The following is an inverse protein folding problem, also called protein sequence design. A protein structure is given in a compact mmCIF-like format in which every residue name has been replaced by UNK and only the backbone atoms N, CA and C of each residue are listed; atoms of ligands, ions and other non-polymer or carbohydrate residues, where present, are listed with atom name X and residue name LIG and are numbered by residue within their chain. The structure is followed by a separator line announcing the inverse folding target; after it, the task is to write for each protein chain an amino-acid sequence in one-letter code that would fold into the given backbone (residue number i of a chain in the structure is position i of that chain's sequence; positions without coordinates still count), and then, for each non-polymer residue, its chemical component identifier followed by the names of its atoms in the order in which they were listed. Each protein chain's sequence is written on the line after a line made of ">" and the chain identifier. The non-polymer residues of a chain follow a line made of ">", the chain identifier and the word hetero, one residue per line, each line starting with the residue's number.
data_IF_121984362881
#
_entry.id   IF_121984362881
#
_cell.length_a   1.000
_cell.length_b   1.000
_cell.length_c   1.000
_cell.angle_alpha   90.00
_cell.angle_beta   90.00
_cell.angle_gamma   90.00
#
_symmetry.space_group_name_H-M   'P 1'
#
loop_
_entity.id
_entity.type
_entity.pdbx_description
1 polymer ?
#
# COMPACT_ATOMS: atom_id res chain seq x y z
N UNK A 1 -10.31 -7.14 -14.04
CA UNK A 1 -9.64 -6.16 -14.00
C UNK A 1 -8.77 -6.15 -12.63
N UNK A 2 -7.99 -6.78 -13.51
CA UNK A 2 -6.45 -6.37 -13.09
C UNK A 2 -5.95 -5.22 -12.13
N UNK A 3 -5.34 -5.40 -11.16
CA UNK A 3 -4.61 -4.07 -10.39
C UNK A 3 -4.05 -3.28 -11.34
N UNK A 4 -4.41 -1.85 -11.11
CA UNK A 4 -3.24 -1.04 -11.58
C UNK A 4 -1.82 -1.60 -11.99
N UNK A 5 -0.99 -2.07 -10.83
CA UNK A 5 0.25 -2.91 -10.70
C UNK A 5 0.39 -3.52 -11.63
N UNK A 6 -0.55 -4.57 -12.00
CA UNK A 6 -0.85 -5.64 -12.93
C UNK A 6 -0.34 -5.39 -14.06
N UNK A 7 -1.30 -4.41 -14.71
CA UNK A 7 -1.74 -3.48 -15.79
C UNK A 7 -0.18 -2.77 -16.19
N UNK A 8 0.29 -2.24 -15.71
CA UNK A 8 1.54 -1.50 -15.44
C UNK A 8 2.53 -2.54 -15.71
N UNK A 9 2.78 -3.79 -15.22
CA UNK A 9 3.87 -4.72 -15.02
C UNK A 9 3.50 -5.66 -16.86
N UNK A 10 2.36 -5.69 -17.46
CA UNK A 10 2.49 -6.15 -18.20
C UNK A 10 3.03 -6.08 -19.78
N UNK A 11 3.01 -4.70 -20.06
CA UNK A 11 2.99 -3.58 -21.03
C UNK A 11 4.84 -3.08 -21.19
N UNK A 12 5.50 -3.29 -20.52
CA UNK A 12 7.19 -2.90 -20.22
C UNK A 12 7.74 -2.49 -18.86
N UNK A 13 8.20 -2.80 -18.67
CA UNK A 13 9.35 -2.82 -17.08
C UNK A 13 9.66 -1.34 -16.50
N UNK A 14 9.86 -0.63 -17.52
CA UNK A 14 10.24 0.48 -17.37
C UNK A 14 9.20 1.13 -16.51
N UNK A 15 7.14 1.13 -17.54
CA UNK A 15 6.27 1.76 -17.10
C UNK A 15 5.78 1.04 -15.44
N UNK A 16 6.33 0.13 -15.09
CA UNK A 16 6.17 -0.83 -13.99
C UNK A 16 6.41 0.09 -12.92
N UNK A 17 8.24 0.16 -13.29
CA UNK A 17 8.99 0.70 -12.32
C UNK A 17 8.50 2.27 -11.55
N UNK A 18 7.92 3.24 -12.94
CA UNK A 18 6.84 4.34 -12.84
C UNK A 18 6.09 4.43 -12.06
N UNK A 19 5.30 3.21 -12.33
CA UNK A 19 3.86 3.03 -11.47
C UNK A 19 4.53 3.05 -10.25
N UNK A 20 5.54 1.74 -10.06
CA UNK A 20 5.26 1.17 -8.55
C UNK A 20 5.83 2.28 -7.75
N UNK A 21 6.63 3.49 -8.11
CA UNK A 21 7.62 4.91 -7.60
C UNK A 21 6.18 5.67 -7.26
N UNK A 22 5.69 5.96 -8.44
CA UNK A 22 4.77 7.63 -8.24
C UNK A 22 3.97 7.39 -7.54
N UNK A 23 3.25 5.80 -8.29
CA UNK A 23 1.68 5.74 -7.58
C UNK A 23 1.41 4.05 -6.39
N UNK A 24 0.54 4.85 -5.71
CA UNK A 24 0.40 3.54 -4.74
C UNK A 24 -0.59 2.32 -5.36
N UNK A 25 -1.06 1.07 -4.67
CA UNK A 25 -1.72 0.08 -5.41
C UNK A 25 -3.04 0.14 -6.26
N UNK A 26 -3.42 1.65 -5.71
CA UNK A 26 -4.62 1.69 -6.05
C UNK A 26 -4.99 2.76 -6.79
N UNK A 27 -4.02 3.27 -7.72
CA UNK A 27 -4.22 4.30 -9.08
C UNK A 27 -3.90 5.79 -8.49
N UNK A 28 -3.43 5.97 -6.91
CA UNK A 28 -3.57 7.44 -6.49
C UNK A 28 -2.02 7.61 -6.26
N UNK A 29 -1.57 9.27 -6.84
CA UNK A 29 0.00 9.57 -6.41
C UNK A 29 0.14 9.79 -5.07
N UNK A 30 1.29 9.06 -4.73
CA UNK A 30 2.02 8.81 -3.06
C UNK A 30 1.82 9.90 -2.74
N UNK A 31 1.55 10.53 -1.42
CA UNK A 31 1.47 11.54 -0.65
C UNK A 31 2.63 12.37 -0.89
N UNK A 32 4.01 11.98 -0.76
CA UNK A 32 5.11 12.57 -0.67
C UNK A 32 5.41 13.47 -1.84
N UNK A 33 5.12 12.53 -3.14
CA UNK A 33 4.87 13.53 -3.96
C UNK A 33 3.96 14.95 -4.48
N UNK A 34 3.20 14.75 -3.16
CA UNK A 34 2.40 16.51 -3.55
C UNK A 34 2.34 17.22 -2.31
N UNK A 35 3.19 16.69 -1.34
CA UNK A 35 3.16 17.61 0.49
C UNK A 35 5.11 17.75 0.45
N UNK A 36 5.45 16.77 0.17
CA UNK A 36 7.21 16.40 0.52
C UNK A 36 7.59 17.80 0.58
N UNK A 37 8.28 18.87 0.87
CA UNK A 37 9.40 19.87 0.61
C UNK A 37 10.27 19.91 -0.37
N UNK A 38 10.69 18.83 -0.54
CA UNK A 38 11.76 18.46 -1.69
C UNK A 38 11.19 17.73 -3.06
N UNK A 39 10.50 17.00 -2.13
CA UNK A 39 9.97 15.30 -3.49
C UNK A 39 8.95 15.86 -4.65
N UNK A 40 8.07 16.99 -3.75
CA UNK A 40 7.12 17.35 -4.72
C UNK A 40 7.09 18.33 -6.23
N UNK A 41 8.45 18.26 -6.27
CA UNK A 41 9.32 19.58 -7.15
C UNK A 41 8.14 20.65 -6.96
N UNK A 42 7.77 21.05 -8.49
CA UNK A 42 6.94 22.24 -8.47
C UNK A 42 5.80 22.21 -7.22
N UNK A 43 4.87 21.31 -6.88
CA UNK A 43 3.87 20.95 -6.44
C UNK A 43 2.71 21.16 -7.42
N UNK A 44 2.86 21.26 -8.56
CA UNK A 44 1.83 21.68 -9.43
C UNK A 44 1.48 19.82 -9.75
N UNK A 45 1.71 18.95 -9.19
CA UNK A 45 0.71 17.56 -9.48
C UNK A 45 0.23 17.03 -8.27
N UNK A 46 -1.12 16.54 -8.35
CA UNK A 46 -2.07 16.36 -7.49
C UNK A 46 -2.44 14.87 -8.13
N UNK A 47 -4.27 15.12 -6.90
CA UNK A 47 -4.80 13.90 -7.62
C UNK A 47 -5.65 13.87 -9.16
N UNK A 48 -5.67 15.30 -9.79
CA UNK A 48 -5.49 14.94 -11.86
C UNK A 48 -4.80 13.43 -12.51
N UNK A 49 -3.69 12.83 -11.46
CA UNK A 49 -3.07 12.26 -12.22
C UNK A 49 -3.68 11.08 -11.95
N UNK A 50 -4.75 10.85 -11.23
CA UNK A 50 -5.43 9.69 -11.04
C UNK A 50 -6.29 9.41 -11.84
N UNK A 51 -6.80 10.89 -12.95
CA UNK A 51 -7.91 10.40 -13.42
C UNK A 51 -7.58 10.92 -15.16
N UNK A 52 -6.61 10.87 -14.76
CA UNK A 52 -5.97 11.32 -16.51
C UNK A 52 -5.77 10.47 -17.28
N UNK A 53 -5.12 10.12 -18.48
CA UNK A 53 -4.56 9.53 -19.40
C UNK A 53 -2.88 9.78 -18.78
N UNK A 54 -2.14 8.73 -18.86
CA UNK A 54 -1.03 9.14 -19.07
C UNK A 54 0.31 8.98 -20.18
N UNK A 55 1.28 9.59 -20.51
CA UNK A 55 2.09 9.92 -22.20
C UNK A 55 3.52 9.33 -21.46
N UNK A 56 4.19 8.51 -20.96
CA UNK A 56 5.52 8.65 -20.96
C UNK A 56 5.93 8.34 -21.54
N UNK A 57 7.21 9.56 -22.31
CA UNK A 57 8.42 9.55 -22.72
C UNK A 57 9.66 9.19 -22.06
N UNK A 58 10.24 8.18 -22.34
CA UNK A 58 10.90 7.16 -21.53
C UNK A 58 12.09 7.93 -21.98
N UNK A 59 12.52 7.69 -23.30
CA UNK A 59 13.96 7.99 -23.85
C UNK A 59 13.52 8.81 -24.95
N UNK A 60 14.45 10.05 -25.24
CA UNK A 60 14.43 10.63 -26.36
C UNK A 60 15.99 11.39 -26.73
N UNK A 61 16.75 10.47 -27.83
CA UNK A 61 18.09 11.24 -28.07
C UNK A 61 18.00 11.22 -29.41
N UNK A 62 18.86 12.77 -29.35
CA UNK A 62 19.03 13.14 -30.63
C UNK A 62 20.87 13.05 -30.76
N UNK A 63 21.29 12.66 -31.66
CA UNK A 63 22.75 11.92 -32.36
C UNK A 63 23.55 13.25 -32.10
N UNK A 64 24.79 13.51 -31.75
CA UNK A 64 25.58 14.52 -31.19
C UNK A 64 25.70 15.30 -32.28
N UNK A 65 25.72 14.40 -33.72
CA UNK A 65 26.01 15.76 -34.89
C UNK A 65 24.54 16.44 -35.31
N UNK A 66 23.88 16.12 -34.53
CA UNK A 66 22.17 16.74 -35.13
C UNK A 66 21.54 17.65 -34.05
N UNK A 67 22.69 17.60 -32.98
CA UNK A 67 21.94 17.74 -31.48
C UNK A 67 22.10 19.92 -32.23
N UNK A 68 21.48 20.80 -31.25
CA UNK A 68 21.28 21.92 -31.15
C UNK A 68 20.69 22.87 -32.35
N UNK A 69 20.14 21.67 -33.78
CA UNK A 69 18.78 21.68 -34.27
C UNK A 69 17.52 21.95 -33.87
N UNK A 70 17.06 21.90 -32.51
CA UNK A 70 15.62 21.74 -32.02
C UNK A 70 14.82 21.01 -32.94
N UNK A 71 15.85 19.56 -33.21
CA UNK A 71 14.75 18.39 -33.52
C UNK A 71 14.47 17.82 -32.23
N UNK A 72 15.01 17.57 -31.23
CA UNK A 72 14.47 16.81 -29.97
C UNK A 72 13.44 17.14 -29.66
N UNK A 73 12.74 18.93 -29.81
CA UNK A 73 12.04 19.88 -29.41
C UNK A 73 10.79 18.98 -30.70
N UNK A 74 11.08 19.26 -31.62
CA UNK A 74 10.30 18.41 -32.57
C UNK A 74 9.72 17.52 -32.97
N UNK A 75 10.06 16.42 -32.43
CA UNK A 75 9.93 15.36 -31.92
C UNK A 75 9.21 15.05 -30.73
N UNK A 76 9.09 15.44 -29.74
CA UNK A 76 8.55 16.07 -28.66
C UNK A 76 6.96 16.03 -28.79
N UNK A 77 6.97 17.43 -29.43
CA UNK A 77 6.17 17.94 -30.21
C UNK A 77 4.99 16.70 -30.81
N UNK A 78 5.78 16.41 -31.88
CA UNK A 78 5.16 15.24 -32.85
C UNK A 78 4.29 13.91 -31.82
N UNK A 79 5.29 13.67 -30.81
CA UNK A 79 5.06 12.67 -29.78
C UNK A 79 3.43 12.86 -28.74
N UNK A 80 3.38 14.40 -28.84
CA UNK A 80 2.48 15.01 -28.08
C UNK A 80 1.27 15.09 -28.91
N UNK A 81 1.53 15.47 -30.27
CA UNK A 81 0.40 15.37 -31.18
C UNK A 81 -0.44 13.81 -31.15
N UNK A 82 0.33 13.28 -31.56
CA UNK A 82 -0.31 11.71 -31.62
C UNK A 82 -0.83 11.31 -30.46
N UNK A 83 -0.25 11.44 -29.30
CA UNK A 83 -0.97 11.04 -27.99
C UNK A 83 -2.84 12.11 -27.63
N UNK A 84 -2.52 13.21 -28.88
CA UNK A 84 -3.56 14.08 -28.23
C UNK A 84 -5.00 13.25 -29.58
N UNK A 85 -4.71 12.81 -30.62
CA UNK A 85 -4.95 12.30 -31.28
C UNK A 85 -5.50 11.01 -30.64
N UNK A 86 -5.32 9.91 -29.39
CA UNK A 86 -5.31 8.97 -28.62
C UNK A 86 -6.18 9.26 -27.73
N UNK A 87 -6.09 9.92 -26.95
CA UNK A 87 -6.85 10.49 -25.86
C UNK A 87 -7.31 12.17 -25.75
N UNK A 88 -7.96 12.51 -25.17
CA UNK A 88 -9.02 14.04 -24.97
C UNK A 88 -8.10 14.36 -24.18
N UNK A 89 -7.37 13.82 -23.38
CA UNK A 89 -6.66 14.64 -22.11
C UNK A 89 -5.52 13.49 -21.39
N UNK A 90 -4.62 13.75 -21.32
CA UNK A 90 -3.31 13.19 -20.71
C UNK A 90 -2.51 14.08 -20.38
N UNK A 91 -1.72 13.87 -19.17
CA UNK A 91 -0.57 13.80 -18.82
C UNK A 91 0.96 13.91 -18.86
N UNK A 92 1.98 14.33 -19.76
CA UNK A 92 2.84 13.75 -20.22
C UNK A 92 3.88 13.83 -19.06
N UNK A 93 4.91 12.69 -19.16
CA UNK A 93 6.00 12.32 -18.29
C UNK A 93 7.24 12.42 -18.32
N UNK A 94 8.37 12.42 -17.90
CA UNK A 94 9.36 11.43 -18.24
C UNK A 94 10.22 11.59 -17.39
N UNK A 95 11.30 9.93 -17.68
CA UNK A 95 11.69 9.39 -16.72
C UNK A 95 12.78 8.60 -17.32
N UNK A 96 14.58 9.26 -16.85
CA UNK A 96 14.97 9.94 -15.60
C UNK A 96 14.58 11.53 -15.70
N UNK A 97 14.02 12.17 -15.04
CA UNK A 97 13.55 13.77 -14.46
C UNK A 97 14.70 14.73 -15.61
N UNK A 98 15.77 14.36 -15.98
CA UNK A 98 16.43 14.80 -17.03
C UNK A 98 17.12 13.75 -17.90
N UNK A 99 16.56 13.80 -19.20
CA UNK A 99 17.22 13.16 -19.98
C UNK A 99 18.76 12.82 -20.45
N UNK A 100 19.20 11.36 -19.32
CA UNK A 100 20.84 11.12 -19.44
C UNK A 100 21.52 11.68 -20.76
N UNK A 101 22.16 12.17 -20.20
CA UNK A 101 23.84 13.03 -20.71
C UNK A 101 23.20 14.21 -22.25
N UNK A 102 21.97 14.58 -22.34
CA UNK A 102 21.74 15.36 -23.51
C UNK A 102 21.91 16.77 -23.48
N UNK A 103 21.82 17.28 -22.25
CA UNK A 103 21.77 18.94 -21.56
C UNK A 103 22.98 19.30 -20.76
N UNK A 104 23.65 18.56 -20.25
CA UNK A 104 24.80 18.58 -19.77
C UNK A 104 26.10 19.03 -20.32
N UNK A 105 26.13 19.00 -21.22
CA UNK A 105 27.34 19.64 -22.26
C UNK A 105 27.42 21.09 -22.57
N UNK A 106 27.32 22.01 -21.20
CA UNK A 106 27.38 23.18 -21.16
C UNK A 106 28.88 23.02 -20.66
N UNK A 107 29.65 23.72 -21.68
CA UNK A 107 31.23 24.10 -21.55
C UNK A 107 31.62 25.18 -20.38
N UNK A 108 32.20 25.07 -19.96
CA UNK A 108 32.80 25.53 -18.49
C UNK A 108 32.71 27.40 -18.59
N UNK A 109 32.33 27.76 -19.59
CA UNK A 109 31.97 29.09 -19.46
C UNK A 109 30.51 30.12 -20.05
N UNK A 110 29.44 28.98 -19.52
CA UNK A 110 27.91 29.17 -19.92
C UNK A 110 27.46 29.09 -18.46
N UNK A 111 27.43 30.49 -17.69
CA UNK A 111 26.56 30.66 -16.68
C UNK A 111 25.73 29.97 -16.48
N UNK A 112 25.64 29.16 -15.53
CA UNK A 112 24.40 28.27 -14.67
C UNK A 112 23.77 29.82 -13.84
N UNK A 113 23.14 30.14 -14.57
CA UNK A 113 21.79 30.94 -13.78
C UNK A 113 21.44 29.89 -12.60
N UNK A 114 22.18 29.89 -11.66
CA UNK A 114 21.85 29.67 -10.13
C UNK A 114 19.78 29.99 -10.29
N UNK A 115 19.10 29.44 -10.45
CA UNK A 115 18.06 29.52 -9.87
C UNK A 115 17.92 29.67 -8.39
N UNK A 116 17.00 30.62 -7.76
CA UNK A 116 17.52 31.13 -6.86
C UNK A 116 16.53 29.47 -6.07
N UNK A 117 17.24 29.15 -4.90
CA UNK A 117 16.99 27.96 -4.19
C UNK A 117 15.20 27.41 -4.63
N UNK A 118 14.45 28.51 -4.45
CA UNK A 118 12.48 28.30 -4.63
C UNK A 118 12.52 27.59 -6.26
N UNK A 119 13.10 27.54 -7.08
CA UNK A 119 12.68 27.28 -8.57
C UNK A 119 14.34 26.40 -8.69
N UNK A 120 15.26 25.64 -7.62
CA UNK A 120 15.66 24.63 -7.89
C UNK A 120 15.39 22.98 -7.75
N UNK A 121 14.25 22.34 -7.99
CA UNK A 121 13.56 21.51 -8.22
C UNK A 121 14.78 20.06 -8.13
N UNK A 122 15.97 19.88 -8.36
CA UNK A 122 17.06 19.19 -8.01
C UNK A 122 16.99 18.77 -7.17
N UNK A 123 17.48 16.97 -6.89
CA UNK A 123 17.82 16.70 -5.55
C UNK A 123 18.91 17.71 -5.05
N UNK A 124 19.18 17.44 -3.74
CA UNK A 124 20.41 17.68 -3.74
C UNK A 124 21.48 16.75 -3.31
N UNK A 125 22.60 17.76 -4.49
CA UNK A 125 23.80 16.90 -4.49
C UNK A 125 24.27 16.18 -3.46
N UNK A 126 24.27 14.84 -3.35
CA UNK A 126 24.87 14.10 -2.22
C UNK A 126 26.26 14.18 -2.42
N UNK A 127 27.59 14.74 -1.74
CA UNK A 127 28.80 14.27 -1.61
C UNK A 127 29.63 13.33 -1.61
N UNK A 128 30.06 12.74 -2.58
CA UNK A 128 30.94 11.47 -2.29
C UNK A 128 31.29 11.64 -1.43
N UNK A 129 31.96 10.56 0.19
CA UNK A 129 32.68 10.79 0.93
C UNK A 129 33.52 9.81 0.99
N UNK A 130 34.95 10.29 1.74
CA UNK A 130 36.24 9.00 1.42
C UNK A 130 35.88 7.62 1.66
N UNK A 131 36.12 6.63 1.06
CA UNK A 131 35.67 5.40 1.28
C UNK A 131 36.34 4.98 2.76
N UNK A 132 36.36 4.31 3.44
CA UNK A 132 36.53 4.12 4.64
C UNK A 132 36.04 1.90 4.82
N UNK A 133 37.50 1.39 4.16
CA UNK A 133 37.03 -0.23 4.02
C UNK A 133 36.46 -0.87 5.17
N UNK A 134 36.66 -0.24 6.32
CA UNK A 134 36.38 -1.17 7.70
C UNK A 134 34.51 -1.00 7.53
N UNK A 135 34.04 0.62 7.08
CA UNK A 135 32.77 1.01 7.01
C UNK A 135 32.28 0.22 5.96
N UNK A 136 32.70 -0.01 4.71
CA UNK A 136 32.26 0.12 3.63
C UNK A 136 31.85 -1.94 3.47
N UNK A 137 32.90 -2.49 4.10
CA UNK A 137 32.69 -4.06 4.46
C UNK A 137 31.34 -3.84 5.18
N UNK A 138 31.21 -3.63 6.53
CA UNK A 138 30.30 -2.93 7.23
C UNK A 138 28.65 -3.00 6.65
N UNK A 139 29.03 -1.80 5.77
CA UNK A 139 27.47 -1.52 4.96
C UNK A 139 27.30 -2.55 4.13
N UNK A 140 28.10 -3.38 3.83
CA UNK A 140 27.46 -4.42 2.89
C UNK A 140 27.02 -5.73 3.00
N UNK A 141 27.41 -6.15 4.53
CA UNK A 141 27.51 -7.15 5.05
C UNK A 141 25.85 -6.89 6.15
N UNK A 142 25.75 -5.94 6.58
CA UNK A 142 24.50 -5.38 7.22
C UNK A 142 23.49 -6.36 7.00
N UNK A 143 23.13 -6.68 5.71
CA UNK A 143 21.82 -7.51 5.71
C UNK A 143 21.98 -9.27 6.10
N UNK A 144 23.55 -9.14 6.11
CA UNK A 144 23.74 -10.87 6.70
C UNK A 144 24.21 -11.03 7.59
N UNK A 145 24.83 -10.31 8.76
CA UNK A 145 24.93 -10.29 9.92
C UNK A 145 23.77 -10.03 10.78
N UNK A 146 23.72 -10.49 12.10
CA UNK A 146 22.28 -10.34 13.31
C UNK A 146 22.97 -8.71 13.68
N UNK A 147 22.43 -8.40 14.76
CA UNK A 147 22.32 -7.03 15.09
C UNK A 147 23.03 -6.95 16.39
N UNK A 148 23.89 -8.35 16.91
CA UNK A 148 24.83 -8.18 18.04
C UNK A 148 26.00 -8.04 17.68
N UNK A 149 26.05 -8.38 16.21
CA UNK A 149 27.54 -8.54 15.42
C UNK A 149 27.67 -7.17 14.87
N UNK A 150 26.40 -6.59 14.15
CA UNK A 150 26.41 -5.68 13.41
C UNK A 150 26.78 -4.35 14.32
N UNK A 151 26.22 -4.71 15.94
CA UNK A 151 26.54 -3.70 16.75
C UNK A 151 28.32 -3.87 17.50
N UNK A 152 28.68 -4.86 17.45
CA UNK A 152 30.07 -4.73 17.75
C UNK A 152 31.13 -4.58 16.68
N UNK A 153 31.09 -4.65 15.56
CA UNK A 153 31.54 -4.09 14.70
C UNK A 153 31.56 -2.40 14.13
N UNK A 154 30.26 -1.95 14.60
CA UNK A 154 30.01 -0.97 15.09
C UNK A 154 30.86 -0.04 15.57
N UNK A 155 30.76 -0.75 17.25
CA UNK A 155 31.28 -0.45 18.24
C UNK A 155 33.20 -0.26 18.19
N UNK A 156 33.41 -1.12 17.33
CA UNK A 156 35.13 -1.45 16.87
C UNK A 156 35.60 -0.25 15.98
N UNK A 157 34.65 -0.03 14.92
CA UNK A 157 35.01 1.04 13.90
C UNK A 157 34.95 2.23 14.48
N UNK A 158 33.54 2.53 15.20
CA UNK A 158 33.21 4.35 15.70
C UNK A 158 33.03 4.69 17.17
N UNK A 159 33.47 3.02 17.95
CA UNK A 159 33.09 3.47 19.51
C UNK A 159 33.83 4.71 20.08
N UNK A 160 35.11 4.61 19.29
CA UNK A 160 35.99 5.91 20.24
C UNK A 160 35.85 7.13 18.99
N UNK A 161 35.22 7.46 18.34
CA UNK A 161 34.60 8.29 16.78
C UNK A 161 34.12 9.69 17.85
N UNK A 162 34.69 10.71 17.61
CA UNK A 162 33.91 11.80 18.24
C UNK A 162 32.59 11.63 17.02
N UNK A 163 31.57 12.63 17.23
CA UNK A 163 30.40 13.01 16.75
C UNK A 163 30.79 13.62 15.20
N UNK A 164 31.73 14.54 15.16
CA UNK A 164 32.28 15.21 13.93
C UNK A 164 33.28 14.36 13.28
N UNK A 165 33.51 12.99 13.65
CA UNK A 165 34.17 11.84 12.97
C UNK A 165 33.90 11.97 11.32
N UNK A 166 34.81 11.95 10.31
CA UNK A 166 33.90 11.59 8.97
C UNK A 166 33.71 10.11 9.05
N UNK A 167 33.90 9.09 9.89
CA UNK A 167 33.37 7.83 9.16
C UNK A 167 31.84 7.59 10.12
N UNK A 168 31.32 8.90 10.21
CA UNK A 168 29.84 8.81 10.69
C UNK A 168 28.50 9.25 9.48
N UNK A 169 29.63 9.99 8.57
CA UNK A 169 29.11 10.72 7.37
C UNK A 169 29.57 9.52 5.90
N UNK A 170 29.83 8.36 6.09
CA UNK A 170 30.26 7.44 5.49
C UNK A 170 29.04 7.35 4.61
N UNK A 171 28.83 7.01 3.10
CA UNK A 171 27.54 6.64 2.26
C UNK A 171 28.09 5.44 1.35
N UNK A 172 26.91 4.45 1.08
CA UNK A 172 26.99 3.30 -0.01
C UNK A 172 26.72 4.35 -1.42
N UNK A 173 27.06 3.45 -2.27
CA UNK A 173 26.54 3.80 -3.53
C UNK A 173 25.11 4.83 -3.95
N UNK A 174 24.05 3.97 -3.13
CA UNK A 174 22.66 4.92 -2.86
C UNK A 174 22.72 6.35 -1.93
N UNK A 175 23.56 6.81 -1.43
CA UNK A 175 24.50 8.08 -0.77
C UNK A 175 23.54 7.71 0.51
N UNK A 176 23.26 6.41 1.42
CA UNK A 176 23.03 6.04 2.35
C UNK A 176 23.85 5.71 3.05
N UNK A 177 23.77 6.33 4.51
CA UNK A 177 24.83 6.68 5.95
C UNK A 177 24.46 5.05 6.83
N UNK A 178 25.23 4.50 7.81
CA UNK A 178 24.46 3.65 8.62
C UNK A 178 23.43 3.83 9.33
N UNK A 179 22.75 4.80 9.62
CA UNK A 179 21.27 5.41 10.06
C UNK A 179 20.05 4.82 9.02
N UNK A 180 20.49 5.23 7.69
CA UNK A 180 19.52 4.41 6.82
C UNK A 180 19.43 3.24 6.51
N UNK A 181 21.02 2.27 6.48
CA UNK A 181 20.69 0.89 6.47
C UNK A 181 20.52 0.06 7.48
N UNK A 182 20.82 0.47 9.03
CA UNK A 182 20.80 -0.22 10.15
C UNK A 182 19.32 -0.46 10.35
N UNK A 183 18.12 0.04 10.55
CA UNK A 183 16.98 0.31 10.44
C UNK A 183 16.25 -0.72 9.38
N UNK A 184 16.49 -1.10 7.99
CA UNK A 184 16.29 -1.66 7.16
C UNK A 184 16.49 -2.69 7.11
N UNK A 185 17.71 -3.09 7.94
CA UNK A 185 18.00 -4.57 8.02
C UNK A 185 17.74 -5.14 9.92
N UNK A 186 16.27 -5.03 10.11
CA UNK A 186 15.99 -4.84 11.22
C UNK A 186 17.18 -4.45 12.53
N UNK A 187 17.85 -3.84 12.73
CA UNK A 187 19.35 -3.65 13.52
C UNK A 187 18.82 -2.77 14.57
N UNK A 188 17.62 -2.76 15.31
CA UNK A 188 17.00 -2.63 16.80
C UNK A 188 18.35 -1.83 17.72
N UNK A 189 19.19 -2.47 18.04
CA UNK A 189 20.38 -1.90 19.11
C UNK A 189 20.93 -1.36 18.36
N UNK A 190 21.52 -1.51 17.02
CA UNK A 190 23.16 -1.09 16.43
C UNK A 190 21.89 0.51 16.09
N UNK A 191 20.75 0.54 15.84
CA UNK A 191 19.76 1.83 15.28
C UNK A 191 20.03 2.52 16.85
N UNK A 192 19.28 2.49 17.51
CA UNK A 192 19.49 3.22 19.37
C UNK A 192 21.12 3.56 19.35
N UNK A 193 22.15 2.64 19.21
CA UNK A 193 23.51 3.21 19.42
C UNK A 193 23.90 4.11 18.50
N UNK A 194 23.69 4.04 17.26
CA UNK A 194 24.21 5.09 16.05
C UNK A 194 23.60 6.82 16.61
N UNK A 195 22.09 6.39 17.14
CA UNK A 195 21.07 7.74 17.03
C UNK A 195 22.16 8.64 18.62
N UNK A 196 21.96 7.78 19.82
CA UNK A 196 22.65 8.26 20.62
C UNK A 196 24.07 8.30 20.76
N UNK A 197 24.79 7.95 19.70
CA UNK A 197 26.33 8.57 19.87
C UNK A 197 25.83 9.90 18.71
N UNK A 198 25.63 9.99 17.74
CA UNK A 198 25.42 11.13 16.45
C UNK A 198 24.12 11.07 15.97
N UNK A 199 23.63 11.77 16.96
CA UNK A 199 21.88 12.29 16.39
C UNK A 199 21.92 13.48 15.61
N UNK A 200 22.80 14.14 14.75
CA UNK A 200 23.12 14.62 13.36
C UNK A 200 22.41 13.95 12.42
N UNK A 201 22.75 12.48 12.27
CA UNK A 201 22.17 11.37 11.32
C UNK A 201 21.15 11.37 10.59
N UNK A 202 19.82 11.64 11.88
CA UNK A 202 18.78 11.35 11.34
C UNK A 202 18.00 12.48 10.65
N UNK A 203 18.92 13.63 10.39
CA UNK A 203 18.31 14.59 9.18
C UNK A 203 19.34 14.77 7.79
N UNK A 204 20.30 13.53 7.90
CA UNK A 204 20.89 13.61 6.43
C UNK A 204 20.40 12.96 5.99
N UNK A 205 19.95 13.24 4.12
CA UNK A 205 19.46 12.65 2.91
C UNK A 205 20.24 12.13 2.20
N UNK A 206 20.06 10.77 1.79
CA UNK A 206 20.18 10.24 0.53
C UNK A 206 20.42 10.57 -0.59
N UNK A 207 20.54 9.99 -1.53
CA UNK A 207 20.61 10.61 -2.87
C UNK A 207 19.13 10.61 -3.77
N UNK A 208 18.21 10.04 -2.12
CA UNK A 208 16.55 10.28 -3.29
C UNK A 208 15.76 10.92 -2.04
N UNK A 209 16.65 11.84 -1.35
CA UNK A 209 16.01 13.03 -0.77
C UNK A 209 15.48 12.88 0.49
N UNK A 210 15.58 11.59 0.70
CA UNK A 210 14.90 11.14 2.26
C UNK A 210 16.29 10.74 3.48
N UNK A 211 15.29 11.06 4.62
CA UNK A 211 15.90 10.87 5.68
C UNK A 211 15.74 9.56 6.30
N UNK A 212 16.63 8.74 7.06
CA UNK A 212 16.54 7.77 7.18
C UNK A 212 15.07 7.07 7.90
N UNK A 213 14.19 8.19 8.53
CA UNK A 213 13.01 7.83 8.87
C UNK A 213 11.86 7.11 7.73
N UNK A 214 12.04 8.97 6.31
CA UNK A 214 11.52 8.42 5.41
C UNK A 214 12.32 7.44 4.66
N UNK A 215 13.05 6.88 4.58
CA UNK A 215 14.19 5.75 4.08
C UNK A 215 12.98 4.42 4.42
N UNK A 216 13.04 3.97 5.88
CA UNK A 216 12.26 3.31 6.76
C UNK A 216 11.29 3.10 6.53
N UNK A 217 10.47 4.63 6.32
CA UNK A 217 8.92 4.25 6.04
C UNK A 217 8.51 3.83 4.47
N UNK A 218 9.25 4.33 3.56
CA UNK A 218 8.76 3.60 1.81
C UNK A 218 9.66 2.26 1.92
N UNK A 219 10.74 1.79 2.60
CA UNK A 219 10.77 0.40 2.48
C UNK A 219 10.19 -0.57 3.34
N UNK A 220 9.49 -0.15 4.45
CA UNK A 220 8.31 -0.65 5.24
C UNK A 220 7.18 -0.79 4.42
N UNK A 221 6.45 0.41 3.52
CA UNK A 221 5.61 0.51 2.58
C UNK A 221 5.76 -0.71 1.24
N UNK A 222 7.14 -0.64 0.68
CA UNK A 222 7.53 -1.39 -0.49
C UNK A 222 6.88 -2.99 0.36
N UNK A 223 7.89 -3.66 1.29
CA UNK A 223 7.83 -4.51 1.72
C UNK A 223 6.91 -5.51 1.82
N UNK A 224 5.48 -4.58 2.49
CA UNK A 224 3.90 -5.09 2.98
C UNK A 224 3.44 -4.68 1.35
N UNK A 225 3.84 -4.67 0.64
CA UNK A 225 2.89 -4.35 -0.52
C UNK A 225 3.32 -5.30 -1.81
N UNK A 226 5.04 -5.69 -1.63
CA UNK A 226 4.93 -6.51 -3.21
C UNK A 226 6.71 -7.36 -2.64
N UNK A 227 6.34 -8.10 -3.47
CA UNK A 227 7.40 -9.43 -3.31
C UNK A 227 8.11 -8.68 -4.70
N UNK A 228 9.56 -9.25 -4.90
CA UNK A 228 10.35 -9.42 -5.67
C UNK A 228 10.96 -9.97 -6.03
N UNK A 229 10.68 -11.09 -7.25
CA UNK A 229 11.74 -12.40 -7.33
C UNK A 229 11.96 -12.07 -9.03
N UNK A 230 13.73 -12.13 -9.25
CA UNK A 230 14.38 -11.73 -10.41
C UNK A 230 13.69 -10.49 -10.94
N UNK A 231 12.91 -10.56 -12.25
CA UNK A 231 12.17 -8.98 -12.98
C UNK A 231 10.66 -8.87 -12.86
N UNK A 232 10.39 -9.76 -11.83
CA UNK A 232 9.05 -10.22 -11.56
C UNK A 232 8.50 -9.43 -10.07
N UNK A 233 7.36 -8.80 -10.34
CA UNK A 233 6.97 -8.32 -8.78
C UNK A 233 5.69 -9.00 -8.64
N UNK A 234 5.28 -9.07 -7.90
CA UNK A 234 4.16 -9.91 -7.08
C UNK A 234 3.18 -8.72 -5.93
N UNK A 235 2.46 -8.17 -6.07
CA UNK A 235 1.44 -7.93 -5.04
C UNK A 235 1.12 -8.64 -3.77
N UNK A 236 1.72 -8.39 -2.82
CA UNK A 236 1.41 -9.27 -1.38
C UNK A 236 0.76 -8.75 -0.52
N UNK A 237 0.28 -7.45 -1.04
CA UNK A 237 -0.27 -6.87 0.18
C UNK A 237 -1.55 -7.37 0.74
N UNK A 238 -2.39 -8.05 0.49
CA UNK A 238 -3.53 -8.74 1.09
C UNK A 238 -2.88 -10.05 1.83
N UNK A 239 -1.44 -10.29 1.69
CA UNK A 239 -0.91 -11.40 2.56
C UNK A 239 -0.08 -11.09 3.90
N UNK A 240 -0.31 -9.32 4.07
CA UNK A 240 0.10 -9.08 4.94
C UNK A 240 -0.10 -8.90 6.37
N UNK A 241 0.65 -9.83 7.44
CA UNK A 241 0.70 -10.16 8.53
C UNK A 241 1.02 -9.05 9.65
N UNK A 242 1.54 -8.34 9.60
CA UNK A 242 2.28 -6.85 10.53
C UNK A 242 3.91 -6.59 10.20
N UNK A 243 4.22 -5.88 10.42
CA UNK A 243 5.68 -5.88 10.65
C UNK A 243 6.39 -6.59 11.77
N UNK A 244 7.49 -7.13 11.33
CA UNK A 244 8.00 -7.46 12.98
C UNK A 244 8.54 -6.40 14.14
N UNK A 245 8.84 -6.95 15.07
CA UNK A 245 9.04 -6.10 16.45
C UNK A 245 10.43 -5.49 16.47
N UNK A 246 11.54 -5.63 15.43
CA UNK A 246 12.76 -5.09 15.24
C UNK A 246 12.77 -3.89 14.50
N UNK A 247 11.93 -4.09 13.69
CA UNK A 247 11.64 -3.38 12.75
C UNK A 247 10.94 -1.85 13.06
N UNK A 248 10.01 -2.69 13.82
CA UNK A 248 9.35 -1.42 14.74
C UNK A 248 9.69 -0.40 15.38
N UNK A 249 10.75 -1.16 16.58
CA UNK A 249 11.63 -0.69 17.68
C UNK A 249 12.17 0.26 16.65
N UNK A 250 12.68 -0.04 15.78
CA UNK A 250 13.69 1.05 14.83
C UNK A 250 12.87 2.33 14.51
N UNK A 251 11.34 2.36 13.91
CA UNK A 251 10.34 2.97 13.15
C UNK A 251 10.47 3.79 14.74
N UNK A 252 9.77 3.14 15.49
CA UNK A 252 9.39 4.03 16.97
C UNK A 252 11.08 4.95 17.41
N UNK A 253 12.58 4.28 17.37
CA UNK A 253 13.98 5.04 17.73
C UNK A 253 13.88 6.10 16.28
N UNK A 254 13.33 6.18 15.75
CA UNK A 254 13.62 7.22 14.62
C UNK A 254 12.48 8.37 14.25
N UNK A 255 10.94 7.99 15.12
CA UNK A 255 9.96 9.05 15.31
C UNK A 255 10.28 9.37 16.95
N UNK A 256 11.81 9.39 17.52
CA UNK A 256 11.69 9.80 18.75
C UNK A 256 10.51 8.81 20.10
N UNK A 257 10.12 7.87 19.65
CA UNK A 257 8.67 7.57 20.67
C UNK A 257 9.81 6.64 21.46
N UNK A 258 9.57 6.87 22.51
CA UNK A 258 9.90 5.82 23.77
C UNK A 258 8.80 4.31 23.90
N UNK A 259 9.95 3.64 23.53
CA UNK A 259 9.21 2.09 23.58
C UNK A 259 8.14 1.58 24.35
N UNK A 260 8.89 1.61 25.67
CA UNK A 260 7.82 1.54 26.75
C UNK A 260 6.80 1.95 27.25
N UNK A 261 6.55 3.38 26.36
CA UNK A 261 5.16 4.05 26.75
C UNK A 261 4.28 3.94 26.00
N UNK A 262 4.63 2.94 24.76
CA UNK A 262 3.63 2.81 23.56
C UNK A 262 2.07 1.68 24.24
N UNK A 263 1.01 1.89 24.13
CA UNK A 263 -0.12 1.28 24.61
C UNK A 263 -0.31 0.12 23.52
N UNK A 264 -0.93 -0.90 23.72
CA UNK A 264 -0.81 -2.31 22.62
C UNK A 264 -1.60 -1.68 21.66
N UNK A 265 -2.58 -0.92 21.51
CA UNK A 265 -3.50 -0.59 20.73
C UNK A 265 -2.52 0.53 19.29
N UNK A 266 -1.74 1.09 20.03
CA UNK A 266 -0.74 2.20 18.92
C UNK A 266 -0.06 0.97 18.72
N UNK A 267 1.02 -0.05 19.06
CA UNK A 267 1.75 -0.81 18.93
C UNK A 267 1.10 -1.55 17.56
N UNK A 268 -0.41 -2.30 17.70
CA UNK A 268 -0.92 -2.91 16.39
C UNK A 268 -1.16 -2.01 15.62
N UNK A 269 -1.36 -0.28 15.73
CA UNK A 269 -1.65 0.48 15.01
C UNK A 269 0.38 0.38 13.91
N UNK A 270 0.86 0.63 14.39
CA UNK A 270 2.02 0.47 14.09
C UNK A 270 2.43 -0.51 13.25
N UNK A 271 1.82 -1.95 13.76
CA UNK A 271 2.65 -3.31 13.43
C UNK A 271 1.65 -3.35 11.90
N UNK A 272 0.39 -2.59 11.39
CA UNK A 272 -0.13 -3.13 10.80
C UNK A 272 0.03 -1.30 9.54
N UNK A 273 0.85 -0.53 9.59
CA UNK A 273 1.09 0.49 9.06
C UNK A 273 0.05 1.85 8.74
N UNK A 274 -0.70 1.52 10.22
CA UNK A 274 -1.77 2.18 10.49
C UNK A 274 -1.72 4.53 10.35
N UNK A 275 -2.33 4.93 9.52
CA UNK A 275 -1.69 6.27 9.51
C UNK A 275 -2.67 7.31 9.87
N UNK A 276 -3.95 6.82 10.35
CA UNK A 276 -4.84 7.58 10.96
C UNK A 276 -4.98 7.62 12.82
N UNK A 277 -3.90 6.56 13.48
CA UNK A 277 -4.27 7.11 14.53
C UNK A 277 -5.52 6.08 14.75
N UNK A 278 -6.35 5.81 14.00
CA UNK A 278 -7.82 5.05 14.46
C UNK A 278 -7.91 3.77 14.53
N UNK A 279 -7.18 2.72 13.75
CA UNK A 279 -7.98 1.66 13.32
C UNK A 279 -8.16 0.50 14.23
N UNK A 280 -9.50 0.15 14.49
CA UNK A 280 -10.17 -0.89 15.58
C UNK A 280 -8.63 -2.60 14.71
N UNK A 281 -8.28 -2.96 15.95
CA UNK A 281 -7.04 -3.57 15.98
C UNK A 281 -6.15 -3.93 15.65
N UNK A 282 -5.54 -2.28 15.20
CA UNK A 282 -4.13 -1.49 14.26
C UNK A 282 -4.78 -1.47 12.99
N UNK A 283 -5.81 -2.08 12.58
CA UNK A 283 -5.78 -2.59 10.66
C UNK A 283 -7.21 -2.18 10.24
N UNK A 284 -8.06 -2.54 11.00
CA UNK A 284 -9.81 -2.19 10.28
C UNK A 284 -10.05 -0.66 10.48
N UNK A 285 -9.78 0.00 9.54
CA UNK A 285 -9.68 1.95 9.18
C UNK A 285 -11.15 2.07 9.71
N UNK A 286 -11.31 3.20 10.13
CA UNK A 286 -12.32 3.99 10.31
C UNK A 286 -13.01 3.67 9.12
N UNK A 287 -13.14 4.24 8.07
CA UNK A 287 -13.80 4.13 6.32
C UNK A 287 -13.81 2.88 6.30
N UNK A 288 -13.26 1.49 6.19
CA UNK A 288 -13.36 0.79 5.86
C UNK A 288 -14.40 0.14 6.43
N UNK A 289 -14.18 0.06 8.03
CA UNK A 289 -15.40 -0.31 8.74
C UNK A 289 -16.45 0.32 8.66
N UNK A 290 -16.83 1.33 7.89
CA UNK A 290 -18.22 2.16 7.74
C UNK A 290 -18.48 1.67 6.25
N UNK A 291 -17.77 1.62 5.45
CA UNK A 291 -18.38 1.06 4.28
C UNK A 291 -18.14 -0.29 4.62
N UNK A 292 -17.84 -1.42 5.14
CA UNK A 292 -18.30 -2.85 5.31
C UNK A 292 -19.72 -2.67 6.02
N UNK A 293 -20.05 -2.05 7.14
CA UNK A 293 -21.11 -1.81 7.72
C UNK A 293 -22.24 -0.78 6.65
N UNK A 294 -22.42 -0.15 6.60
CA UNK A 294 -23.28 0.20 4.98
C UNK A 294 -23.41 -0.92 3.68
N UNK A 295 -22.27 -2.10 3.46
CA UNK A 295 -22.61 -2.92 2.42
C UNK A 295 -23.35 -3.88 2.90
N UNK A 296 -23.16 -4.29 4.62
CA UNK A 296 -23.79 -5.39 5.02
C UNK A 296 -24.91 -4.98 5.67
N UNK A 297 -25.66 -3.68 5.88
CA UNK A 297 -27.05 -2.98 5.97
C UNK A 297 -27.78 -3.46 4.67
N UNK A 298 -26.95 -2.68 3.63
CA UNK A 298 -27.84 -2.60 2.30
C UNK A 298 -28.11 -3.75 1.51
N UNK A 299 -27.09 -4.79 1.83
CA UNK A 299 -27.55 -6.05 1.19
C UNK A 299 -28.20 -7.09 2.33
N UNK A 300 -28.23 -6.78 3.38
CA UNK A 300 -29.29 -7.21 4.07
C UNK A 300 -30.74 -6.74 4.27
N UNK A 301 -31.01 -5.86 4.07
CA UNK A 301 -32.51 -4.46 3.36
C UNK A 301 -32.45 -5.24 2.06
N UNK A 302 -31.81 -5.16 1.14
CA UNK A 302 -32.31 -5.83 -0.36
C UNK A 302 -32.51 -7.10 -0.49
N UNK A 303 -31.52 -8.26 0.26
CA UNK A 303 -32.12 -9.34 0.18
C UNK A 303 -33.19 -10.15 1.12
N UNK A 304 -33.51 -9.44 2.22
CA UNK A 304 -34.37 -9.35 3.27
C UNK A 304 -35.63 -8.58 2.60
N UNK A 305 -35.92 -7.40 2.16
CA UNK A 305 -37.13 -6.89 1.58
C UNK A 305 -37.57 -7.46 0.02
N UNK A 306 -36.71 -8.06 -0.93
CA UNK A 306 -36.88 -8.95 -2.15
C UNK A 306 -37.01 -10.58 -1.96
N UNK A 307 -36.60 -10.81 -0.71
CA UNK A 307 -36.43 -12.54 -0.68
C UNK A 307 -37.74 -12.77 -0.35
N UNK A 308 -38.93 -11.91 0.23
CA UNK A 308 -40.22 -12.42 0.16
C UNK A 308 -41.31 -12.01 -0.85
N UNK A 309 -40.39 -12.30 -1.99
CA UNK A 309 -41.60 -11.56 -3.33
C UNK A 309 -41.38 -12.57 -4.28
N UNK A 310 -40.15 -13.11 -4.35
CA UNK A 310 -40.07 -14.29 -5.84
C UNK A 310 -40.28 -15.77 -4.81
N UNK A 311 -40.38 -16.52 -5.93
CA UNK A 311 -40.33 -17.93 -5.57
C UNK A 311 -38.00 -18.08 -4.77
N UNK A 312 -38.25 -19.33 -4.49
CA UNK A 312 -36.58 -19.25 -4.21
C UNK A 312 -35.62 -19.75 -5.16
N UNK A 313 -36.71 -20.43 -5.82
CA UNK A 313 -35.75 -20.34 -7.78
C UNK A 313 -35.12 -18.93 -8.30
N UNK A 314 -35.91 -18.45 -8.10
CA UNK A 314 -36.12 -17.18 -8.85
C UNK A 314 -35.34 -16.22 -7.89
N UNK A 315 -35.25 -16.20 -6.62
CA UNK A 315 -34.39 -15.46 -6.04
C UNK A 315 -33.37 -15.80 -5.68
N UNK A 316 -32.83 -17.20 -5.89
CA UNK A 316 -31.02 -17.36 -6.21
C UNK A 316 -30.74 -17.61 -7.72
N UNK A 317 -31.57 -17.35 -8.52
CA UNK A 317 -31.28 -16.85 -9.96
C UNK A 317 -30.41 -15.70 -9.96
N UNK A 318 -31.73 -14.49 -9.16
CA UNK A 318 -31.54 -12.71 -9.25
C UNK A 318 -30.02 -12.98 -8.20
N UNK A 319 -29.73 -13.89 -7.38
CA UNK A 319 -28.68 -13.11 -6.35
C UNK A 319 -27.39 -14.46 -6.59
N UNK A 320 -27.63 -15.05 -8.04
CA UNK A 320 -26.23 -15.94 -8.03
C UNK A 320 -25.20 -15.43 -8.17
N UNK A 321 -24.64 -14.11 -8.32
CA UNK A 321 -23.32 -13.41 -8.41
C UNK A 321 -22.99 -13.22 -6.92
N UNK A 322 -24.20 -13.06 -6.03
CA UNK A 322 -23.68 -13.05 -4.18
C UNK A 322 -23.66 -14.23 -3.97
N UNK A 323 -24.24 -15.32 -4.13
CA UNK A 323 -24.41 -16.73 -3.76
C UNK A 323 -22.95 -16.95 -3.82
N UNK A 324 -22.17 -16.59 -5.12
CA UNK A 324 -20.89 -17.39 -5.37
C UNK A 324 -19.72 -18.35 -4.57
N UNK A 325 -19.89 -17.94 -3.00
CA UNK A 325 -19.35 -18.47 -1.71
C UNK A 325 -20.13 -19.63 -0.67
N UNK A 326 -21.50 -19.87 -1.30
CA UNK A 326 -21.82 -20.81 -0.55
C UNK A 326 -21.65 -21.84 -1.13
N UNK A 327 -21.46 -23.09 -0.31
CA UNK A 327 -21.41 -24.40 -0.76
C UNK A 327 -22.70 -24.79 -2.04
N UNK A 328 -22.83 -25.74 -2.86
CA UNK A 328 -23.55 -25.58 -3.67
C UNK A 328 -24.78 -26.94 -3.07
N UNK A 329 -24.79 -27.49 -2.25
CA UNK A 329 -25.84 -27.92 -1.18
C UNK A 329 -26.83 -26.97 -0.66
N UNK A 330 -25.94 -26.27 0.10
CA UNK A 330 -26.44 -24.67 0.83
C UNK A 330 -27.64 -23.76 0.01
N UNK A 331 -26.99 -23.76 -1.02
CA UNK A 331 -27.39 -22.37 -2.40
C UNK A 331 -28.29 -23.65 -2.77
N UNK A 332 -28.46 -24.69 -3.05
CA UNK A 332 -29.69 -25.43 -3.57
C UNK A 332 -30.43 -25.45 -2.13
N UNK A 333 -30.48 -25.59 -0.52
CA UNK A 333 -31.26 -25.17 0.19
C UNK A 333 -32.30 -24.03 0.27
N UNK A 334 -31.38 -23.29 -0.01
CA UNK A 334 -31.94 -21.67 -0.29
C UNK A 334 -33.09 -21.35 -1.38
N UNK A 335 -32.97 -22.65 -2.38
CA UNK A 335 -34.05 -21.90 -3.60
C UNK A 335 -35.29 -22.87 -3.12
N UNK A 336 -35.44 -23.79 -1.86
CA UNK A 336 -36.45 -25.08 -1.68
C UNK A 336 -36.49 -24.37 -0.83
N UNK A 337 -36.14 -23.74 0.18
CA UNK A 337 -36.88 -23.39 1.91
C UNK A 337 -36.30 -21.51 2.07
N UNK A 338 -37.79 -21.60 2.27
CA UNK A 338 -38.04 -19.86 3.27
C UNK A 338 -37.25 -19.84 4.52
N UNK A 339 -37.12 -20.92 5.51
CA UNK A 339 -36.47 -20.80 6.46
C UNK A 339 -35.14 -20.98 6.99
N UNK A 340 -34.17 -21.35 5.28
CA UNK A 340 -32.72 -21.18 5.17
C UNK A 340 -32.73 -20.19 4.29
N UNK A 341 -33.67 -19.37 3.49
CA UNK A 341 -33.44 -17.93 2.93
C UNK A 341 -33.39 -17.02 4.16
N UNK A 342 -34.25 -16.85 5.08
CA UNK A 342 -34.32 -15.88 6.31
C UNK A 342 -33.45 -15.85 7.20
N UNK A 343 -32.73 -17.13 7.44
CA UNK A 343 -31.93 -17.74 8.13
C UNK A 343 -30.01 -17.14 7.36
N UNK A 344 -30.09 -17.01 6.26
CA UNK A 344 -29.06 -16.51 5.07
C UNK A 344 -29.24 -14.79 5.42
N UNK A 345 -30.57 -14.42 5.04
CA UNK A 345 -30.75 -12.51 5.36
C UNK A 345 -30.44 -12.04 6.78
N UNK A 346 -30.46 -13.11 7.89
CA UNK A 346 -30.46 -12.70 9.64
C UNK A 346 -28.73 -12.89 9.46
N UNK A 347 -27.82 -13.64 8.89
CA UNK A 347 -26.61 -13.51 8.59
C UNK A 347 -25.76 -12.13 8.48
N UNK A 348 -26.60 -11.91 7.20
CA UNK A 348 -25.72 -10.23 6.96
C UNK A 348 -26.21 -9.88 8.25
N UNK A 349 -27.01 -9.37 9.12
CA UNK A 349 -27.84 -8.54 10.54
C UNK A 349 -26.77 -8.74 11.17
N UNK A 350 -26.50 -9.93 11.57
CA UNK A 350 -25.53 -10.22 12.69
C UNK A 350 -23.94 -9.40 12.12
N UNK A 351 -23.79 -9.57 11.06
CA UNK A 351 -22.23 -9.57 10.53
C UNK A 351 -22.61 -7.59 10.33
N UNK A 352 -23.16 -7.00 10.25
CA UNK A 352 -23.80 -5.46 10.46
C UNK A 352 -23.53 -5.14 11.97
N UNK A 353 -24.11 -6.11 12.71
CA UNK A 353 -24.40 -5.92 14.12
C UNK A 353 -22.77 -6.15 14.47
N UNK A 354 -22.01 -6.77 14.47
CA UNK A 354 -20.71 -6.79 14.58
C UNK A 354 -19.94 -5.86 14.33
N UNK A 355 -19.73 -5.22 13.32
CA UNK A 355 -19.15 -4.37 12.52
C UNK A 355 -20.06 -2.96 13.59
N UNK A 356 -21.30 -3.07 13.76
CA UNK A 356 -21.80 -1.32 14.42
C UNK A 356 -21.20 -1.28 15.61
N UNK A 357 -21.42 -2.25 16.23
CA UNK A 357 -20.74 -2.78 17.45
C UNK A 357 -19.13 -2.43 18.06
N UNK A 358 -18.23 -2.32 16.68
CA UNK A 358 -17.21 -1.99 16.61
C UNK A 358 -16.37 -3.73 17.00
N UNK A 359 -16.90 -4.64 16.60
CA UNK A 359 -16.27 -5.98 17.25
C UNK A 359 -15.68 -6.21 16.07
N UNK A 360 -14.61 -6.72 15.73
CA UNK A 360 -14.02 -7.52 14.49
C UNK A 360 -14.64 -8.76 14.11
N UNK A 361 -14.86 -8.73 12.79
CA UNK A 361 -16.27 -9.92 12.27
C UNK A 361 -15.15 -11.09 11.90
N UNK A 362 -15.50 -11.80 12.85
CA UNK A 362 -14.59 -13.23 12.86
C UNK A 362 -15.67 -14.19 12.93
N UNK A 363 -15.98 -15.21 12.87
CA UNK A 363 -16.66 -16.09 12.87
C UNK A 363 -17.26 -16.37 14.91
N UNK A 364 -15.76 -16.17 15.67
CA UNK A 364 -16.78 -16.43 17.03
C UNK A 364 -17.05 -15.44 17.48
N UNK A 365 -16.85 -13.93 17.03
CA UNK A 365 -17.71 -13.16 17.30
C UNK A 365 -19.19 -12.77 16.82
N UNK A 366 -19.17 -13.09 15.48
CA UNK A 366 -20.90 -13.38 15.03
C UNK A 366 -21.27 -14.59 15.67
N UNK A 367 -20.58 -15.46 15.70
CA UNK A 367 -21.35 -16.71 16.84
C UNK A 367 -21.99 -16.18 17.73
N UNK A 368 -21.00 -15.34 18.54
CA UNK A 368 -21.38 -14.84 20.19
C UNK A 368 -22.37 -14.30 19.48
N UNK A 369 -22.95 -13.13 18.52
CA UNK A 369 -23.95 -12.53 18.83
C UNK A 369 -25.29 -13.28 18.86
N UNK A 370 -25.19 -14.36 17.55
CA UNK A 370 -26.22 -15.20 16.92
C UNK A 370 -26.45 -16.10 18.37
N UNK A 371 -25.78 -16.50 19.12
CA UNK A 371 -25.76 -17.61 20.27
C UNK A 371 -26.79 -16.70 21.47
N UNK A 372 -26.56 -15.70 21.52
CA UNK A 372 -27.02 -14.82 22.89
C UNK A 372 -28.22 -13.89 21.68
N UNK A 373 -28.56 -13.84 20.72
CA UNK A 373 -29.97 -13.23 20.71
C UNK A 373 -30.67 -14.01 20.87
N UNK A 374 -32.24 -13.52 21.37
CA UNK A 374 -33.41 -14.00 21.60
C UNK A 374 -34.32 -14.49 20.31
N UNK A 375 -33.40 -14.72 19.31
CA UNK A 375 -34.37 -14.18 17.82
C UNK A 375 -35.41 -16.18 17.82
N UNK A 376 -36.39 -15.54 17.67
CA UNK A 376 -37.73 -16.60 17.62
C UNK A 376 -38.67 -16.51 15.87
N UNK A 377 -38.67 -17.65 15.38
CA UNK A 377 -37.57 -18.83 15.30
C UNK A 377 -36.01 -18.04 15.41
N UNK A 378 -35.22 -19.14 15.37
CA UNK A 378 -33.82 -18.74 15.38
C UNK A 378 -33.48 -19.35 13.78
N UNK A 379 -33.89 -18.48 12.70
CA UNK A 379 -33.07 -18.93 11.58
C UNK A 379 -32.04 -18.82 11.13
N UNK A 380 -30.87 -18.01 11.89
CA UNK A 380 -29.84 -17.78 11.62
C UNK A 380 -29.31 -19.18 12.11
N UNK A 381 -29.45 -19.93 13.54
CA UNK A 381 -28.64 -20.42 14.20
C UNK A 381 -29.09 -21.74 13.33
N UNK A 382 -30.26 -21.95 12.69
CA UNK A 382 -30.68 -23.21 12.00
C UNK A 382 -29.84 -23.36 10.45
N UNK A 383 -29.49 -22.10 9.95
CA UNK A 383 -28.75 -21.94 8.29
C UNK A 383 -27.54 -22.41 8.51
N UNK A 384 -27.02 -21.84 9.97
CA UNK A 384 -25.54 -22.39 10.38
C UNK A 384 -25.54 -23.90 11.01
N UNK A 385 -26.49 -24.22 11.50
CA UNK A 385 -26.18 -25.82 11.75
C UNK A 385 -26.11 -27.05 10.72
N UNK A 386 -27.09 -26.25 9.87
CA UNK A 386 -27.37 -26.75 8.31
C UNK A 386 -26.45 -26.65 7.52
N UNK A 387 -25.20 -26.07 7.76
CA UNK A 387 -23.42 -26.04 7.04
C UNK A 387 -23.47 -24.87 6.51
N UNK A 388 -24.60 -24.01 6.95
CA UNK A 388 -24.33 -22.00 6.15
C UNK A 388 -23.42 -21.50 7.23
N UNK A 389 -22.29 -21.68 6.03
CA UNK A 389 -20.93 -20.82 6.90
C UNK A 389 -20.97 -19.38 6.70
N UNK A 390 -20.46 -18.43 8.16
CA UNK A 390 -20.22 -17.35 8.32
C UNK A 390 -19.72 -17.07 7.78
N UNK A 391 -18.23 -17.56 7.48
CA UNK A 391 -17.00 -17.36 6.37
C UNK A 391 -17.64 -17.33 5.15
N UNK A 392 -18.46 -18.05 4.53
CA UNK A 392 -19.05 -17.83 3.23
C UNK A 392 -19.48 -16.20 2.84
N UNK A 393 -20.44 -16.01 4.08
CA UNK A 393 -21.10 -14.36 3.90
C UNK A 393 -20.56 -13.19 4.12
N UNK A 394 -19.35 -13.36 4.69
CA UNK A 394 -18.61 -12.59 5.15
C UNK A 394 -17.13 -12.11 4.00
N UNK A 395 -16.75 -13.53 3.51
CA UNK A 395 -16.06 -12.95 2.35
C UNK A 395 -16.77 -12.18 1.09
N UNK A 396 -18.30 -12.82 1.35
CA UNK A 396 -19.44 -12.15 0.26
C UNK A 396 -19.35 -10.67 0.67
N UNK A 397 -19.34 -10.21 1.88
CA UNK A 397 -19.38 -9.15 2.34
C UNK A 397 -18.34 -8.01 1.72
N UNK A 398 -17.30 -8.90 2.16
CA UNK A 398 -16.05 -8.30 1.54
C UNK A 398 -15.47 -7.97 0.16
N UNK A 399 -16.09 -8.83 -1.01
CA UNK A 399 -16.33 -9.17 -2.03
C UNK A 399 -16.40 -7.85 -2.87
N UNK A 400 -17.99 -7.69 -2.30
CA UNK A 400 -19.30 -6.73 -2.07
C UNK A 400 -18.44 -5.43 -2.13
N UNK A 401 -18.26 -5.21 -1.19
CA UNK A 401 -18.14 -3.96 -0.64
C UNK A 401 -16.58 -3.48 -1.43
N UNK A 402 -15.28 -4.33 -1.96
CA UNK A 402 -14.44 -4.01 -2.70
C UNK A 402 -15.10 -3.68 -3.97
N UNK A 403 -15.58 -4.58 -4.74
CA UNK A 403 -16.89 -4.06 -6.18
C UNK A 403 -17.39 -2.80 -5.88
N UNK A 404 -18.17 -2.22 -5.20
CA UNK A 404 -19.12 -0.91 -4.56
C UNK A 404 -18.72 -0.09 -4.13
N UNK A 405 -17.41 -0.13 -3.55
CA UNK A 405 -16.56 1.19 -3.65
C UNK A 405 -16.79 2.48 -3.69
N UNK A 406 -16.35 2.45 -5.09
CA UNK A 406 -16.73 3.85 -6.16
C UNK A 406 -18.37 4.23 -5.64
N UNK A 407 -19.37 3.47 -5.62
CA UNK A 407 -21.05 3.71 -5.46
C UNK A 407 -20.75 4.08 -4.02
N UNK A 408 -20.35 3.44 -3.08
CA UNK A 408 -20.44 3.57 -1.62
C UNK A 408 -19.88 5.25 -1.20
N UNK A 409 -18.82 6.04 -2.17
CA UNK A 409 -18.92 7.39 -2.20
C UNK A 409 -19.83 8.48 -2.98
N UNK A 410 -20.82 7.89 -3.71
CA UNK A 410 -21.71 8.80 -4.74
C UNK A 410 -23.07 8.64 -3.86
N UNK A 411 -23.28 7.61 -2.69
CA UNK A 411 -24.82 6.98 -2.18
C UNK A 411 -24.36 7.39 -0.62
N UNK A 412 -23.43 7.46 -0.28
CA UNK A 412 -23.35 8.43 1.22
C UNK A 412 -22.93 9.75 1.15
N UNK A 413 -22.13 10.28 0.14
CA UNK A 413 -21.78 11.08 -0.19
C UNK A 413 -20.11 11.55 0.91
N UNK A 414 -19.97 12.39 1.10
CA UNK A 414 -18.66 12.99 1.82
C UNK A 414 -18.71 12.74 3.20
N UNK A 415 -18.02 11.39 3.64
CA UNK A 415 -17.74 11.07 4.67
C UNK A 415 -16.87 11.96 5.67
N UNK A 416 -17.06 12.18 7.10
CA UNK A 416 -16.31 12.83 7.90
C UNK A 416 -15.30 11.77 8.48
N UNK A 417 -14.79 11.04 7.77
CA UNK A 417 -13.83 9.88 8.69
C UNK A 417 -12.13 10.45 8.15
N UNK A 418 -11.37 9.82 9.21
CA UNK A 418 -9.56 10.33 8.56
C UNK A 418 -9.51 9.02 7.70
N UNK A 419 -8.62 9.48 6.65
CA UNK A 419 -7.90 8.47 5.76
C UNK A 419 -7.20 8.08 6.40
N UNK A 420 -7.02 6.77 5.72
CA UNK A 420 -6.11 5.86 6.46
C UNK A 420 -5.51 4.88 4.95
N UNK A 421 -4.10 4.50 5.16
CA UNK A 421 -3.67 4.17 4.00
C UNK A 421 -4.13 2.39 4.46
N UNK A 422 -5.01 1.94 5.52
CA UNK A 422 -5.64 0.67 5.56
C UNK A 422 -7.01 1.34 5.06
N UNK A 423 -7.38 1.70 4.54
CA UNK A 423 -9.05 2.18 3.61
C UNK A 423 -9.41 0.82 2.78
N UNK A 424 -8.36 0.77 1.83
CA UNK A 424 -8.47 -0.07 0.55
C UNK A 424 -8.14 -1.49 0.90
N UNK A 425 -7.81 -1.77 1.98
CA UNK A 425 -7.20 -3.32 2.04
C UNK A 425 -8.07 -4.61 2.77
N UNK A 426 -9.39 -4.58 1.61
CA UNK A 426 -10.08 -5.49 1.62
C UNK A 426 -9.77 -7.37 1.96
N UNK A 427 -8.66 -7.13 1.23
CA UNK A 427 -8.12 -9.08 1.09
C UNK A 427 -7.55 -8.97 2.40
N UNK A 428 -6.58 -8.21 3.11
CA UNK A 428 -5.78 -7.92 3.96
C UNK A 428 -6.82 -8.44 5.18
N UNK A 429 -7.69 -7.58 5.65
CA UNK A 429 -8.84 -7.33 7.01
C UNK A 429 -9.60 -8.81 6.47
N UNK A 430 -10.19 -9.14 5.57
CA UNK A 430 -11.14 -10.17 5.15
C UNK A 430 -10.15 -11.72 5.95
N UNK A 431 -9.11 -11.88 5.33
CA UNK A 431 -8.28 -13.02 5.91
C UNK A 431 -7.65 -12.39 7.36
N UNK A 432 -7.83 -11.62 7.92
CA UNK A 432 -7.34 -11.34 9.43
C UNK A 432 -8.74 -11.92 10.05
N UNK A 433 -9.70 -11.99 9.49
CA UNK A 433 -10.86 -12.29 10.15
C UNK A 433 -11.47 -13.64 9.86
N UNK A 434 -9.63 -14.68 9.48
CA UNK A 434 -9.89 -16.14 9.17
C UNK A 434 -10.80 -16.54 7.86
N UNK A 435 -10.91 -15.26 7.21
CA UNK A 435 -11.83 -15.56 5.75
C UNK A 435 -10.85 -15.42 4.55
N UNK A 436 -11.51 -15.85 3.40
CA UNK A 436 -10.99 -16.42 1.79
C UNK A 436 -10.58 -14.50 1.67
N UNK A 437 -9.38 -14.61 1.41
CA UNK A 437 -8.74 -13.30 0.98
C UNK A 437 -9.28 -13.01 -0.50
N UNK A 438 -10.09 -11.48 -0.53
CA UNK A 438 -10.77 -11.55 -1.70
C UNK A 438 -9.75 -10.04 -2.51
N UNK A 439 -9.28 -10.60 -2.98
CA UNK A 439 -8.38 -9.62 -4.37
C UNK A 439 -8.73 -9.30 -5.35
N UNK A 440 -8.85 -7.87 -5.88
CA UNK A 440 -8.99 -7.37 -7.13
C UNK A 440 -8.47 -8.16 -8.24
N UNK A 441 -7.33 -8.62 -8.17
CA UNK A 441 -6.56 -9.74 -8.97
C UNK A 441 -7.05 -10.96 -9.37
N UNK A 442 -7.72 -11.84 -10.46
CA UNK A 442 -8.53 -12.84 -10.55
C UNK A 442 -7.28 -13.90 -11.12
N UNK A 443 -6.47 -14.41 -10.56
CA UNK A 443 -5.57 -15.27 -10.57
C UNK A 443 -6.64 -16.41 -11.39
N UNK A 444 -6.03 -17.05 -12.56
CA UNK A 444 -6.80 -18.24 -13.39
C UNK A 444 -6.24 -19.68 -13.44
N UNK A 445 -6.67 -20.51 -13.39
CA UNK A 445 -5.69 -21.70 -13.49
C UNK A 445 -5.66 -22.25 -14.86
N UNK A 446 -4.61 -22.97 -15.35
CA UNK A 446 -4.58 -23.51 -16.63
C UNK A 446 -5.73 -23.77 -17.29
N UNK A 447 -6.65 -24.38 -16.58
CA UNK A 447 -8.43 -24.61 -16.87
C UNK A 447 -9.26 -23.59 -16.70
N UNK A 448 -9.13 -22.45 -16.56
CA UNK A 448 -9.93 -20.90 -16.81
C UNK A 448 -10.27 -21.07 -15.10
N UNK A 449 -9.85 -22.03 -13.95
CA UNK A 449 -10.70 -22.06 -12.67
C UNK A 449 -10.48 -20.77 -12.00
N UNK A 450 -11.08 -19.98 -11.01
CA UNK A 450 -10.69 -19.15 -9.82
C UNK A 450 -10.10 -19.45 -9.14
N UNK A 451 -8.70 -18.73 -8.94
CA UNK A 451 -8.04 -18.79 -7.90
C UNK A 451 -8.64 -18.21 -6.85
N UNK A 452 -8.33 -18.84 -5.52
CA UNK A 452 -9.58 -18.73 -4.29
C UNK A 452 -8.33 -18.61 -2.90
N UNK A 453 -7.90 -17.70 -2.13
CA UNK A 453 -6.94 -17.49 -1.38
C UNK A 453 -7.53 -17.30 0.36
#
# INVERSE_FOLDING_TARGET
>A
MDTFWDDMEAPEHQLAELAFELFDRFDSLKPHFKDHALKRGSGVWGDELRYSDILLIHKLEVSPSHRRRVIGSKLAGAILELASKKSKSFIGITSPGVAEDEWTSVTEDDISRSLEIEHDYDLPHVPQMPHIPEIDSLMKDIWVIDDAECLERLKKVLGDASPEDIGWEARDNHGNTLLHLAPWSSKSQSTRWIIQRNSRLLSRLNSKGDTPLEALEAYMERTRTITQFMFSRTDVSDMFTGFDNAILSCLCLLRGLAIEDISEDEHSRLRFGCTCGNCLVGFLSPRLLDMLLFSAETTFDLINTVGNRYDGHEWCQYYKGLLEYLPDPIAQGLAIRDDMRTGFCMLWKYLATCLRERMFPTDENVLLLVRNANDWPPHCRNFIQKGGSISSAATMLFKRTMKLEQLYDVEKGPVDLPTCRNDREFGMVGGMCGYERVTRVQHLTMQGEKIRF
#
